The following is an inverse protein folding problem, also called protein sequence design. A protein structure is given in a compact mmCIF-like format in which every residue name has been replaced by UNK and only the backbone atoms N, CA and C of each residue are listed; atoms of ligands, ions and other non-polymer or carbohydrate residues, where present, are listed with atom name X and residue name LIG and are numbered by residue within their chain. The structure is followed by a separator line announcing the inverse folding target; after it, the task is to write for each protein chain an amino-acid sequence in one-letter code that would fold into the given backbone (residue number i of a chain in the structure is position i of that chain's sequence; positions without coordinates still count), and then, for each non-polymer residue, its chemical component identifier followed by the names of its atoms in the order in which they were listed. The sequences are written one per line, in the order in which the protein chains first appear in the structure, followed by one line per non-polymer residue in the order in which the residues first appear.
data_IF_307022002106
#
_entry.id   IF_307022002106
#
_cell.length_a   1.000
_cell.length_b   1.000
_cell.length_c   1.000
_cell.angle_alpha   90.00
_cell.angle_beta   90.00
_cell.angle_gamma   90.00
#
_symmetry.space_group_name_H-M   'P 1'
#
loop_
_entity.id
_entity.type
_entity.pdbx_description
1 polymer ?
#
# COMPACT_ATOMS: atom_id res chain seq x y z
N UNK A 1 72.61 -36.48 76.94
CA UNK A 1 71.61 -34.65 76.44
C UNK A 1 70.96 -34.61 78.22
N UNK A 2 70.55 -33.41 78.91
CA UNK A 2 70.11 -33.17 80.38
C UNK A 2 69.40 -33.43 79.73
N UNK A 3 68.66 -33.30 81.08
CA UNK A 3 67.13 -32.98 81.48
C UNK A 3 66.24 -31.90 81.21
N UNK A 4 67.33 -30.84 81.18
CA UNK A 4 66.40 -29.21 80.34
C UNK A 4 66.78 -28.98 79.32
N UNK A 5 67.20 -29.61 78.26
CA UNK A 5 67.01 -29.72 77.21
C UNK A 5 65.66 -30.42 76.36
N UNK A 6 65.63 -31.69 76.56
CA UNK A 6 63.90 -32.17 76.60
C UNK A 6 62.95 -31.42 77.01
N UNK A 7 62.88 -30.81 78.48
CA UNK A 7 61.77 -30.28 79.19
C UNK A 7 61.64 -28.44 78.26
N UNK A 8 62.84 -28.11 77.65
CA UNK A 8 62.24 -26.57 76.70
C UNK A 8 61.73 -27.22 75.53
N UNK A 9 62.49 -28.04 74.85
CA UNK A 9 61.74 -28.48 73.36
C UNK A 9 59.86 -28.86 73.98
N UNK A 10 60.00 -29.62 74.79
CA UNK A 10 58.64 -30.26 75.18
C UNK A 10 57.44 -29.28 75.64
N UNK A 11 57.99 -28.45 75.92
CA UNK A 11 57.36 -26.70 76.28
C UNK A 11 57.18 -25.85 75.18
N UNK A 12 58.68 -26.02 73.92
CA UNK A 12 58.32 -25.44 72.77
C UNK A 12 57.37 -26.06 72.03
N UNK A 13 56.81 -27.00 71.92
CA UNK A 13 56.18 -28.03 70.94
C UNK A 13 54.69 -27.90 71.85
N UNK A 14 54.54 -27.82 72.70
CA UNK A 14 53.17 -27.33 73.78
C UNK A 14 52.47 -25.77 73.49
N UNK A 15 53.89 -25.19 73.17
CA UNK A 15 53.70 -23.70 73.06
C UNK A 15 53.23 -23.70 71.57
N UNK A 16 53.71 -23.81 70.74
CA UNK A 16 53.57 -24.45 69.27
C UNK A 16 52.12 -25.23 68.97
N UNK A 17 51.80 -26.22 69.45
CA UNK A 17 50.32 -26.56 69.44
C UNK A 17 49.65 -25.73 69.97
N UNK A 18 49.63 -25.06 71.53
CA UNK A 18 48.98 -24.25 71.72
C UNK A 18 48.38 -22.94 70.83
N UNK A 19 49.76 -22.72 69.82
CA UNK A 19 49.52 -21.43 68.80
C UNK A 19 48.46 -21.79 67.61
N UNK A 20 48.74 -22.88 67.33
CA UNK A 20 48.43 -23.47 66.31
C UNK A 20 46.86 -23.64 66.14
N UNK A 21 46.32 -24.57 67.60
CA UNK A 21 45.04 -24.50 68.02
C UNK A 21 44.25 -23.33 68.01
N UNK A 22 44.69 -22.61 68.73
CA UNK A 22 44.56 -20.83 68.71
C UNK A 22 43.89 -20.37 67.54
N UNK A 23 44.97 -20.50 66.67
CA UNK A 23 44.86 -20.27 65.11
C UNK A 23 43.42 -20.75 64.23
N UNK A 24 43.75 -21.94 64.37
CA UNK A 24 42.73 -22.76 64.09
C UNK A 24 41.34 -22.73 64.42
N UNK A 25 40.99 -22.03 66.00
CA UNK A 25 39.50 -21.57 66.63
C UNK A 25 39.66 -20.03 65.70
N UNK A 26 40.60 -19.22 65.52
CA UNK A 26 40.43 -18.48 64.91
C UNK A 26 40.07 -17.80 63.72
N UNK A 27 40.65 -19.00 62.97
CA UNK A 27 40.21 -19.24 61.48
C UNK A 27 38.51 -19.97 61.34
N UNK A 28 38.08 -21.18 62.24
CA UNK A 28 36.98 -21.36 62.76
C UNK A 28 36.34 -20.12 62.70
N UNK A 29 35.96 -19.42 64.02
CA UNK A 29 35.26 -18.53 63.74
C UNK A 29 35.18 -17.32 62.73
N UNK A 30 36.38 -17.07 62.02
CA UNK A 30 35.84 -16.29 60.56
C UNK A 30 35.35 -17.23 59.64
N UNK A 31 35.24 -18.24 59.63
CA UNK A 31 34.64 -19.19 58.45
C UNK A 31 33.53 -19.20 59.26
N UNK A 32 32.82 -19.52 60.57
CA UNK A 32 31.76 -19.19 60.93
C UNK A 32 30.64 -18.19 60.63
N UNK A 33 31.12 -16.69 61.03
CA UNK A 33 31.21 -15.45 60.67
C UNK A 33 30.41 -15.10 58.91
N UNK A 34 31.99 -15.72 57.97
CA UNK A 34 31.45 -15.46 56.37
C UNK A 34 30.32 -16.45 56.60
N UNK A 35 30.35 -17.94 56.90
CA UNK A 35 28.92 -18.49 56.55
C UNK A 35 27.70 -18.20 57.10
N UNK A 36 27.65 -17.64 57.79
CA UNK A 36 25.98 -16.81 58.82
C UNK A 36 26.06 -15.05 57.79
N UNK A 37 27.27 -14.62 57.63
CA UNK A 37 27.02 -13.52 56.50
C UNK A 37 26.65 -14.03 55.13
N UNK A 38 26.90 -15.02 54.44
CA UNK A 38 26.74 -15.70 52.91
C UNK A 38 25.37 -16.34 53.32
N UNK A 39 24.56 -16.76 54.17
CA UNK A 39 22.96 -17.27 54.77
C UNK A 39 22.03 -16.33 54.41
N UNK A 40 22.54 -15.29 55.45
CA UNK A 40 21.78 -13.59 55.21
C UNK A 40 22.02 -13.15 54.11
N UNK A 41 23.00 -12.94 53.38
CA UNK A 41 22.72 -12.11 52.42
C UNK A 41 22.37 -13.40 51.25
N UNK A 42 21.76 -14.47 50.90
CA UNK A 42 21.16 -15.18 50.05
C UNK A 42 20.31 -14.83 50.47
N UNK A 43 19.48 -15.47 51.81
CA UNK A 43 18.21 -15.31 52.25
C UNK A 43 17.77 -13.65 51.88
N UNK A 44 18.30 -12.86 52.14
CA UNK A 44 18.12 -11.41 51.45
C UNK A 44 17.71 -11.09 49.93
N UNK A 45 18.81 -11.86 49.10
CA UNK A 45 18.98 -11.97 47.63
C UNK A 45 17.28 -12.63 47.19
N UNK A 46 17.42 -13.71 47.69
CA UNK A 46 15.78 -14.71 47.23
C UNK A 46 14.87 -13.92 47.61
N UNK A 47 14.75 -13.31 49.12
CA UNK A 47 13.35 -12.74 49.13
C UNK A 47 12.98 -11.36 48.22
N UNK A 48 14.08 -10.46 47.62
CA UNK A 48 13.87 -9.65 47.21
C UNK A 48 13.54 -10.15 45.36
N UNK A 49 14.79 -11.33 45.11
CA UNK A 49 14.20 -11.64 43.37
C UNK A 49 12.45 -12.36 43.73
N UNK A 50 11.80 -12.88 44.80
CA UNK A 50 10.71 -13.60 44.37
C UNK A 50 9.85 -12.40 44.75
N UNK A 51 10.07 -11.31 45.61
CA UNK A 51 8.96 -10.26 45.47
C UNK A 51 8.87 -9.22 44.42
N UNK A 52 10.29 -9.35 43.93
CA UNK A 52 10.25 -8.61 42.49
C UNK A 52 9.31 -9.53 41.09
N UNK A 53 9.42 -10.86 40.95
CA UNK A 53 8.46 -11.67 40.43
C UNK A 53 7.40 -11.74 40.63
N UNK A 54 7.10 -11.87 41.95
CA UNK A 54 5.52 -11.62 42.32
C UNK A 54 4.74 -10.64 41.90
N UNK A 55 5.81 -8.85 42.36
CA UNK A 55 5.28 -7.52 41.67
C UNK A 55 5.14 -8.07 40.11
N UNK A 56 5.80 -8.57 39.75
CA UNK A 56 5.55 -8.50 37.60
C UNK A 56 4.85 -8.82 36.95
N UNK A 57 4.74 -10.61 38.18
CA UNK A 57 3.45 -11.38 37.52
C UNK A 57 2.11 -10.91 37.64
N UNK A 58 2.18 -9.92 39.17
CA UNK A 58 0.88 -8.97 39.31
C UNK A 58 0.55 -7.95 38.37
N UNK A 59 1.68 -6.83 38.09
CA UNK A 59 1.48 -6.50 36.84
C UNK A 59 1.25 -6.78 35.67
N UNK A 60 1.97 -7.86 34.90
CA UNK A 60 1.38 -8.41 34.10
C UNK A 60 -0.07 -8.45 34.14
N UNK A 61 -0.40 -9.93 34.89
CA UNK A 61 -2.34 -10.17 35.15
C UNK A 61 -3.10 -8.36 35.24
N UNK A 62 -2.72 -7.77 35.96
CA UNK A 62 -3.07 -6.26 35.73
C UNK A 62 -3.37 -5.86 34.53
N UNK A 63 -2.38 -5.71 34.18
CA UNK A 63 -2.34 -4.88 32.65
C UNK A 63 -2.78 -6.04 31.50
N UNK A 64 -3.11 -6.89 31.94
CA UNK A 64 -4.23 -8.24 31.05
C UNK A 64 -5.09 -7.98 31.34
N UNK A 65 -5.49 -7.79 32.21
CA UNK A 65 -6.89 -7.72 33.26
C UNK A 65 -7.61 -6.33 32.64
N UNK A 66 -7.28 -5.06 32.87
CA UNK A 66 -7.32 -3.77 32.58
C UNK A 66 -7.13 -3.54 31.18
N UNK A 67 -7.03 -4.34 30.26
CA UNK A 67 -7.44 -4.34 28.92
C UNK A 67 -8.88 -4.52 28.65
N UNK A 68 -9.43 -3.84 28.85
CA UNK A 68 -11.11 -3.76 28.60
C UNK A 68 -11.38 -4.37 27.57
N UNK A 69 -12.69 -5.55 28.04
CA UNK A 69 -13.01 -6.45 27.16
C UNK A 69 -13.32 -6.00 26.06
N UNK A 70 -13.73 -4.83 25.83
CA UNK A 70 -14.04 -3.83 24.74
C UNK A 70 -12.85 -3.92 23.56
N UNK A 71 -12.07 -3.24 24.21
CA UNK A 71 -10.80 -3.02 23.17
C UNK A 71 -10.51 -4.86 22.87
N UNK A 72 -10.46 -5.79 23.29
CA UNK A 72 -9.90 -7.00 22.88
C UNK A 72 -10.78 -7.34 22.07
N UNK A 73 -12.08 -7.42 22.08
CA UNK A 73 -13.12 -7.51 20.97
C UNK A 73 -12.78 -6.73 19.95
N UNK A 74 -12.84 -5.36 19.82
CA UNK A 74 -12.23 -4.61 18.81
C UNK A 74 -11.03 -5.50 18.07
N UNK A 75 -10.15 -5.59 18.83
CA UNK A 75 -8.41 -5.86 18.18
C UNK A 75 -9.01 -7.31 17.30
N UNK A 76 -10.13 -8.15 18.12
CA UNK A 76 -10.44 -9.84 17.25
C UNK A 76 -10.68 -9.17 16.05
N UNK A 77 -12.23 -8.43 16.10
CA UNK A 77 -12.73 -7.79 14.86
C UNK A 77 -11.93 -7.31 13.57
N UNK A 78 -11.25 -6.45 14.23
CA UNK A 78 -10.09 -6.16 13.32
C UNK A 78 -9.19 -6.71 12.57
N UNK A 79 -8.39 -8.09 13.42
CA UNK A 79 -7.79 -8.87 13.10
C UNK A 79 -8.63 -9.97 12.20
N UNK A 80 -9.67 -10.41 12.58
CA UNK A 80 -11.00 -11.41 11.54
C UNK A 80 -11.63 -10.50 10.08
N UNK A 81 -11.10 -8.74 10.06
CA UNK A 81 -11.65 -8.56 9.05
C UNK A 81 -13.33 -8.16 8.88
N UNK A 82 -13.39 -7.95 10.14
CA UNK A 82 -15.15 -7.92 10.29
C UNK A 82 -15.18 -6.03 11.01
N UNK A 83 -15.40 -5.94 9.52
CA UNK A 83 -15.57 -3.56 9.74
C UNK A 83 -17.10 -3.62 10.43
N UNK A 84 -17.64 -4.53 10.20
CA UNK A 84 -18.97 -3.90 10.91
C UNK A 84 -18.73 -4.45 12.32
N UNK A 85 -18.70 -5.27 13.03
CA UNK A 85 -18.12 -5.48 14.44
C UNK A 85 -17.53 -4.54 14.93
N UNK A 86 -16.70 -4.17 14.35
CA UNK A 86 -15.88 -2.81 14.69
C UNK A 86 -16.60 -1.88 14.64
N UNK A 87 -17.28 -1.28 13.94
CA UNK A 87 -17.95 0.11 13.58
C UNK A 87 -18.89 -0.04 15.03
N UNK A 88 -19.76 -1.22 14.90
CA UNK A 88 -20.79 -1.57 16.41
C UNK A 88 -19.99 -1.09 17.51
N UNK A 89 -18.87 -1.57 17.53
CA UNK A 89 -18.18 -1.77 19.18
C UNK A 89 -17.72 -0.09 19.33
N UNK A 90 -17.19 0.39 18.12
CA UNK A 90 -16.72 1.80 18.21
C UNK A 90 -17.96 2.71 18.91
N UNK A 91 -19.25 2.40 18.26
CA UNK A 91 -20.01 3.86 18.81
C UNK A 91 -20.22 3.39 20.37
N UNK A 92 -20.34 2.70 20.94
CA UNK A 92 -20.43 1.73 22.56
C UNK A 92 -19.07 2.86 23.10
N UNK A 93 -17.72 2.67 22.32
CA UNK A 93 -16.63 3.45 23.08
C UNK A 93 -16.69 4.60 23.47
N UNK A 94 -17.70 5.64 23.23
CA UNK A 94 -17.48 7.28 23.66
C UNK A 94 -16.21 7.89 23.08
N UNK A 95 -15.47 7.23 21.74
CA UNK A 95 -14.34 8.15 21.20
C UNK A 95 -15.38 9.02 20.17
N UNK A 96 -15.65 10.09 20.69
CA UNK A 96 -15.98 11.05 20.00
C UNK A 96 -15.21 11.88 18.71
N UNK A 97 -13.73 11.65 18.99
CA UNK A 97 -12.75 12.15 17.78
C UNK A 97 -13.61 11.18 16.25
N UNK A 98 -12.85 9.22 16.77
CA UNK A 98 -13.03 8.46 15.90
C UNK A 98 -14.70 8.40 15.22
N UNK A 99 -15.54 8.48 16.13
CA UNK A 99 -16.73 8.79 15.31
C UNK A 99 -17.33 9.86 13.93
N UNK A 100 -16.58 10.77 14.77
CA UNK A 100 -16.63 12.16 13.81
C UNK A 100 -16.08 12.42 12.71
N UNK A 101 -14.45 11.47 12.84
CA UNK A 101 -14.18 11.37 11.66
C UNK A 101 -14.76 10.29 10.59
N UNK A 102 -15.40 9.39 11.52
CA UNK A 102 -16.60 8.17 10.50
C UNK A 102 -17.71 9.21 10.11
N UNK A 103 -18.19 9.66 10.53
CA UNK A 103 -19.61 10.50 10.16
C UNK A 103 -18.62 11.41 8.84
N UNK A 104 -18.03 12.38 9.10
CA UNK A 104 -17.23 13.43 7.82
C UNK A 104 -16.83 12.37 6.61
N UNK A 105 -16.05 11.29 7.01
CA UNK A 105 -15.33 10.01 5.74
C UNK A 105 -17.17 9.45 5.38
N UNK A 106 -18.00 9.49 5.99
CA UNK A 106 -19.61 8.58 5.25
C UNK A 106 -20.47 9.80 4.11
N UNK A 107 -20.19 11.28 4.84
CA UNK A 107 -20.59 12.60 4.33
C UNK A 107 -19.39 12.62 2.71
N UNK A 108 -18.26 12.42 2.76
CA UNK A 108 -17.12 12.59 2.04
C UNK A 108 -17.25 11.49 0.93
N UNK A 109 -18.06 10.32 1.16
CA UNK A 109 -17.55 9.18 -0.02
C UNK A 109 -19.14 9.33 -0.83
N UNK A 110 -20.51 10.20 0.12
CA UNK A 110 -21.19 9.70 -0.39
C UNK A 110 -21.52 11.28 -1.29
N UNK A 111 -20.88 12.56 -0.96
CA UNK A 111 -20.84 13.64 -1.94
C UNK A 111 -19.61 13.16 -3.44
N UNK A 112 -19.13 11.71 -3.02
CA UNK A 112 -18.12 11.97 -3.92
C UNK A 112 -18.87 10.92 -4.91
N UNK A 113 -19.56 9.61 -4.82
CA UNK A 113 -20.30 8.93 -5.20
C UNK A 113 -21.50 9.55 -6.27
N UNK A 114 -22.54 10.69 -5.58
CA UNK A 114 -22.58 11.85 -6.15
C UNK A 114 -22.20 12.54 -7.19
N UNK A 115 -20.69 13.13 -6.91
CA UNK A 115 -19.98 13.37 -8.31
C UNK A 115 -19.34 13.00 -9.20
N UNK A 116 -19.61 11.42 -8.59
CA UNK A 116 -18.80 10.24 -9.85
C UNK A 116 -20.40 10.45 -10.97
N UNK A 117 -21.76 10.04 -10.01
CA UNK A 117 -22.42 10.03 -11.09
C UNK A 117 -22.98 11.20 -12.22
N UNK A 118 -22.98 12.33 -11.12
CA UNK A 118 -22.79 13.67 -12.48
C UNK A 118 -21.76 13.84 -13.21
N UNK A 119 -20.83 13.36 -13.08
CA UNK A 119 -19.87 12.86 -13.82
C UNK A 119 -19.86 12.14 -15.59
N UNK A 120 -21.05 11.05 -14.58
CA UNK A 120 -20.84 9.61 -15.58
C UNK A 120 -22.14 10.52 -16.68
N UNK A 121 -23.47 10.90 -16.02
CA UNK A 121 -24.35 11.63 -16.59
C UNK A 121 -23.83 12.71 -17.89
N UNK A 122 -22.96 13.34 -17.13
CA UNK A 122 -22.49 14.24 -17.95
C UNK A 122 -21.22 13.51 -19.81
N UNK A 123 -21.18 12.36 -19.38
CA UNK A 123 -20.20 11.94 -20.38
C UNK A 123 -21.09 11.24 -21.27
N UNK A 124 -21.96 10.13 -20.83
CA UNK A 124 -23.56 9.96 -21.57
C UNK A 124 -23.53 10.54 -22.52
N UNK A 125 -24.42 11.94 -22.18
CA UNK A 125 -24.77 13.06 -22.75
C UNK A 125 -24.02 13.63 -23.99
N UNK A 126 -22.55 13.77 -23.94
CA UNK A 126 -21.45 14.32 -24.69
C UNK A 126 -20.98 13.21 -25.73
N UNK A 127 -21.17 12.06 -25.33
CA UNK A 127 -21.22 10.79 -26.54
C UNK A 127 -21.97 10.47 -27.14
N UNK A 128 -22.31 10.45 -28.76
CA UNK A 128 -23.61 10.26 -28.93
C UNK A 128 -23.38 8.79 -30.21
N UNK A 129 -22.46 7.84 -29.64
CA UNK A 129 -21.82 6.71 -29.82
C UNK A 129 -22.26 5.47 -29.04
N UNK A 130 -23.23 4.61 -29.85
CA UNK A 130 -23.86 2.92 -29.50
C UNK A 130 -22.64 2.13 -28.23
N UNK A 131 -23.07 2.78 -27.48
CA UNK A 131 -22.63 1.38 -25.79
C UNK A 131 -23.19 2.02 -25.02
N UNK A 132 -23.77 3.17 -24.33
CA UNK A 132 -24.52 4.06 -23.57
C UNK A 132 -25.54 3.49 -22.79
N UNK A 133 -26.40 2.45 -23.32
CA UNK A 133 -27.61 2.04 -23.08
C UNK A 133 -27.31 1.31 -21.98
N UNK A 134 -26.81 0.42 -21.96
CA UNK A 134 -25.91 -0.69 -20.87
C UNK A 134 -25.83 0.46 -19.35
N UNK A 135 -24.75 1.44 -19.41
CA UNK A 135 -24.26 2.09 -18.28
C UNK A 135 -25.67 3.43 -17.97
N UNK A 136 -26.78 3.96 -19.08
CA UNK A 136 -27.96 4.40 -18.61
C UNK A 136 -29.00 3.44 -17.78
N UNK A 137 -29.04 2.01 -18.37
CA UNK A 137 -29.74 0.98 -17.60
C UNK A 137 -29.74 0.53 -16.33
N UNK A 138 -28.41 0.59 -16.40
CA UNK A 138 -27.58 0.40 -14.62
C UNK A 138 -27.69 1.32 -13.62
N UNK A 139 -27.82 2.67 -14.27
CA UNK A 139 -27.40 4.07 -13.26
C UNK A 139 -29.28 4.00 -13.01
N UNK A 140 -30.25 4.04 -13.90
CA UNK A 140 -31.43 4.24 -13.38
C UNK A 140 -32.19 3.14 -12.01
N UNK A 141 -31.40 1.95 -12.77
CA UNK A 141 -31.47 0.70 -11.78
C UNK A 141 -31.46 0.69 -10.50
N UNK A 142 -30.15 1.50 -9.86
CA UNK A 142 -29.46 1.91 -8.97
C UNK A 142 -29.97 3.41 -8.02
N UNK A 143 -30.67 3.75 -8.72
CA UNK A 143 -31.58 5.34 -8.63
C UNK A 143 -32.60 4.27 -8.18
N UNK A 144 -33.56 3.70 -8.53
CA UNK A 144 -34.09 3.00 -7.80
C UNK A 144 -33.91 2.11 -6.39
N UNK A 145 -32.88 1.63 -6.36
CA UNK A 145 -32.48 0.75 -5.54
C UNK A 145 -31.96 2.05 -4.27
N UNK A 146 -31.41 2.96 -4.51
CA UNK A 146 -31.58 4.13 -3.49
C UNK A 146 -32.31 4.76 -2.33
N UNK A 147 -33.20 4.85 -3.47
CA UNK A 147 -35.11 5.28 -3.19
C UNK A 147 -35.30 4.42 -1.71
N UNK A 148 -35.05 2.84 -2.28
CA UNK A 148 -35.66 2.33 -0.89
C UNK A 148 -34.84 2.02 0.11
N UNK A 149 -33.44 2.54 0.05
CA UNK A 149 -32.40 2.32 0.80
C UNK A 149 -32.37 3.67 2.21
N UNK A 150 -32.89 3.62 3.04
CA UNK A 150 -32.57 4.91 4.33
C UNK A 150 -31.19 4.56 4.68
N UNK A 151 -30.76 6.00 4.27
CA UNK A 151 -29.38 6.02 4.42
C UNK A 151 -28.56 5.93 5.70
N UNK A 152 -27.33 5.96 5.82
CA UNK A 152 -25.94 6.79 6.79
C UNK A 152 -25.50 5.44 7.53
N UNK A 153 -24.99 4.16 6.94
CA UNK A 153 -23.74 3.78 7.25
C UNK A 153 -22.52 3.83 6.24
N UNK A 154 -21.15 3.96 7.02
CA UNK A 154 -19.93 4.22 6.15
C UNK A 154 -19.96 2.53 4.96
N UNK A 155 -20.31 1.45 5.31
CA UNK A 155 -20.20 0.29 4.62
C UNK A 155 -21.42 0.32 3.35
N UNK A 156 -22.56 0.87 3.53
CA UNK A 156 -23.23 0.76 2.36
C UNK A 156 -22.51 2.05 1.71
N UNK A 157 -22.08 3.20 2.33
CA UNK A 157 -21.50 4.34 1.43
C UNK A 157 -20.27 3.78 0.57
N UNK A 158 -19.21 3.23 0.95
CA UNK A 158 -18.87 2.23 0.52
C UNK A 158 -18.96 1.27 -0.88
N UNK A 159 -19.64 0.77 -0.53
CA UNK A 159 -20.41 -0.05 -1.20
C UNK A 159 -21.01 0.14 -2.40
N UNK A 160 -21.72 1.48 -2.34
CA UNK A 160 -22.61 2.13 -2.92
C UNK A 160 -21.32 2.80 -3.94
N UNK A 161 -20.62 3.69 -3.59
CA UNK A 161 -19.10 3.90 -4.20
C UNK A 161 -18.66 3.10 -5.47
N UNK A 162 -18.27 2.13 -5.05
CA UNK A 162 -17.67 1.05 -5.58
C UNK A 162 -18.43 0.37 -6.70
N UNK A 163 -19.81 0.24 -6.34
CA UNK A 163 -20.68 -0.03 -7.44
C UNK A 163 -21.03 0.79 -8.61
N UNK A 164 -20.77 2.07 -8.09
CA UNK A 164 -20.85 3.62 -8.62
C UNK A 164 -19.70 3.70 -9.69
N UNK A 165 -18.36 3.11 -9.10
CA UNK A 165 -17.26 3.85 -9.75
C UNK A 165 -16.91 2.26 -10.95
N UNK A 166 -17.12 1.17 -10.75
CA UNK A 166 -17.26 -0.08 -11.24
C UNK A 166 -18.85 -0.51 -11.79
N UNK A 167 -19.36 -0.17 -12.51
CA UNK A 167 -20.54 -0.14 -12.76
C UNK A 167 -20.33 -0.94 -14.34
N UNK A 168 -19.36 -0.64 -15.15
CA UNK A 168 -19.34 -1.53 -16.31
C UNK A 168 -18.02 -2.11 -16.07
N UNK A 169 -18.03 -3.31 -16.14
CA UNK A 169 -16.85 -4.28 -15.65
C UNK A 169 -16.68 -5.35 -16.74
N UNK A 170 -15.31 -5.70 -17.24
CA UNK A 170 -15.19 -6.58 -18.39
C UNK A 170 -13.84 -7.28 -17.42
N UNK A 171 -14.40 -8.56 -17.47
CA UNK A 171 -13.23 -9.72 -17.03
C UNK A 171 -11.95 -10.43 -17.82
N UNK A 172 -11.00 -9.74 -17.69
CA UNK A 172 -9.85 -10.01 -18.62
C UNK A 172 -8.82 -11.29 -18.28
N UNK A 173 -9.54 -12.29 -19.02
CA UNK A 173 -9.25 -13.96 -18.42
C UNK A 173 -7.68 -13.91 -19.25
N UNK A 174 -7.14 -13.46 -20.43
CA UNK A 174 -6.20 -13.24 -21.54
C UNK A 174 -5.85 -11.81 -21.72
N UNK A 175 -4.85 -11.43 -22.26
CA UNK A 175 -3.47 -10.63 -22.19
C UNK A 175 -4.14 -10.57 -23.86
N UNK A 176 -3.91 -9.05 -24.01
CA UNK A 176 -4.29 -8.88 -25.47
C UNK A 176 -3.55 -9.54 -26.58
N UNK A 177 -4.28 -10.07 -27.84
CA UNK A 177 -3.34 -10.54 -28.82
C UNK A 177 -2.41 -10.08 -28.99
N UNK A 178 -2.48 -8.50 -29.41
CA UNK A 178 -1.45 -7.73 -29.91
C UNK A 178 -0.48 -7.31 -29.30
N UNK A 179 -0.50 -7.80 -27.76
CA UNK A 179 1.13 -7.82 -26.76
C UNK A 179 1.67 -8.89 -27.11
N UNK A 180 2.91 -9.07 -28.19
CA UNK A 180 3.90 -9.69 -28.43
C UNK A 180 4.80 -10.84 -26.87
N UNK A 181 4.96 -9.63 -26.27
CA UNK A 181 5.62 -9.82 -24.66
C UNK A 181 7.09 -10.58 -25.41
N UNK A 182 7.93 -10.62 -26.32
CA UNK A 182 9.03 -11.41 -26.58
C UNK A 182 8.67 -13.03 -25.67
N UNK A 183 7.51 -13.68 -25.91
CA UNK A 183 7.48 -14.98 -25.53
C UNK A 183 7.11 -14.97 -23.80
N UNK A 184 6.84 -13.85 -22.73
CA UNK A 184 6.48 -13.53 -21.88
C UNK A 184 4.64 -13.34 -21.35
N UNK A 185 4.45 -13.70 -20.14
CA UNK A 185 2.78 -13.57 -20.44
C UNK A 185 2.89 -12.71 -18.94
N UNK A 186 1.88 -11.61 -18.99
CA UNK A 186 1.00 -11.24 -18.21
C UNK A 186 0.90 -12.39 -16.80
N UNK A 187 1.76 -11.67 -15.38
CA UNK A 187 1.20 -12.44 -14.39
C UNK A 187 -0.33 -11.68 -13.80
N UNK A 188 -0.61 -12.55 -12.79
CA UNK A 188 -1.90 -12.81 -12.63
C UNK A 188 -2.33 -11.23 -12.04
N UNK A 189 -1.54 -10.62 -10.89
CA UNK A 189 -1.55 -9.59 -10.03
C UNK A 189 -1.81 -8.00 -11.50
N UNK A 190 -1.21 -8.14 -12.61
CA UNK A 190 -0.75 -7.74 -13.91
C UNK A 190 -2.37 -7.47 -14.35
N UNK A 191 -2.58 -8.82 -15.01
CA UNK A 191 -3.95 -8.60 -15.37
C UNK A 191 -4.90 -7.85 -14.65
N UNK A 192 -5.06 -8.37 -13.32
CA UNK A 192 -6.16 -7.65 -12.26
C UNK A 192 -5.87 -5.47 -12.29
N UNK A 193 -4.67 -5.41 -12.12
CA UNK A 193 -4.37 -4.44 -12.59
C UNK A 193 -4.85 -3.72 -14.18
N UNK A 194 -4.64 -4.48 -15.08
CA UNK A 194 -5.31 -3.69 -16.31
C UNK A 194 -6.34 -3.87 -16.72
N UNK A 195 -7.39 -5.19 -15.81
CA UNK A 195 -8.66 -5.16 -15.74
C UNK A 195 -9.60 -3.95 -14.77
N UNK A 196 -9.01 -3.66 -13.47
CA UNK A 196 -9.03 -2.50 -12.95
C UNK A 196 -9.03 -0.71 -13.97
N UNK A 197 -7.86 -0.78 -14.74
CA UNK A 197 -7.36 0.34 -15.33
C UNK A 197 -9.12 0.28 -16.76
N UNK A 198 -9.34 -1.14 -17.10
CA UNK A 198 -10.03 -0.83 -18.63
C UNK A 198 -11.79 -0.60 -17.48
N UNK A 199 -11.91 -1.27 -16.46
CA UNK A 199 -13.23 -0.85 -16.12
C UNK A 199 -13.28 0.84 -15.61
N UNK A 200 -12.26 1.29 -14.65
CA UNK A 200 -12.28 3.06 -14.84
C UNK A 200 -12.09 3.58 -16.13
N UNK A 201 -11.42 2.83 -17.16
CA UNK A 201 -12.06 3.44 -18.75
C UNK A 201 -13.09 3.47 -19.54
N UNK A 202 -14.11 1.95 -19.31
CA UNK A 202 -14.90 2.41 -19.14
C UNK A 202 -15.89 3.24 -18.91
N UNK A 203 -15.76 3.37 -17.18
CA UNK A 203 -16.92 4.12 -16.57
C UNK A 203 -16.60 5.50 -16.82
N UNK A 204 -15.53 6.20 -17.51
CA UNK A 204 -15.01 7.22 -17.76
C UNK A 204 -14.12 7.81 -16.58
N UNK A 205 -13.63 7.43 -15.72
CA UNK A 205 -13.02 7.69 -14.24
C UNK A 205 -11.49 7.51 -14.43
N UNK A 206 -10.92 8.62 -13.69
CA UNK A 206 -9.20 8.72 -13.61
C UNK A 206 -9.10 7.57 -12.52
N UNK A 207 -7.61 6.99 -12.39
CA UNK A 207 -7.04 6.16 -11.76
C UNK A 207 -5.89 6.26 -10.96
N UNK A 208 -5.18 6.27 -10.20
CA UNK A 208 -3.99 6.20 -9.26
C UNK A 208 -3.50 4.68 -9.26
N UNK A 209 -2.73 4.00 -10.20
CA UNK A 209 -2.05 2.83 -9.77
C UNK A 209 -0.98 2.88 -8.59
N UNK A 210 -1.20 2.59 -7.19
CA UNK A 210 -0.57 2.48 -5.81
C UNK A 210 0.19 1.84 -5.81
N UNK A 211 0.22 0.37 -7.11
CA UNK A 211 1.23 -0.76 -6.51
C UNK A 211 3.07 0.00 -6.50
N UNK A 212 3.62 -1.08 -5.72
CA UNK A 212 5.11 -1.03 -4.96
C UNK A 212 5.57 -1.37 -6.46
N UNK A 213 7.27 -0.59 -5.59
CA UNK A 213 8.00 -0.49 -7.13
C UNK A 213 8.69 -1.47 -7.41
N UNK A 214 8.57 -1.71 -9.17
CA UNK A 214 8.75 -3.46 -9.57
C UNK A 214 7.93 -3.67 -10.18
N UNK A 215 6.77 -3.84 -9.70
CA UNK A 215 5.52 -4.75 -10.10
C UNK A 215 5.12 -4.29 -11.30
N UNK A 216 5.80 -3.95 -12.28
CA UNK A 216 5.44 -3.60 -13.78
C UNK A 216 4.62 -2.78 -14.33
N UNK A 217 4.56 -1.77 -13.72
CA UNK A 217 3.10 -0.32 -13.90
C UNK A 217 3.21 0.06 -15.13
N UNK A 218 5.02 0.13 -15.83
CA UNK A 218 4.84 -0.02 -17.45
C UNK A 218 4.06 -0.58 -18.40
N UNK A 219 4.45 -2.04 -18.29
CA UNK A 219 3.84 -2.95 -18.85
C UNK A 219 2.47 -3.21 -18.45
N UNK A 220 1.71 -3.06 -17.32
CA UNK A 220 0.37 -2.63 -16.92
C UNK A 220 -0.30 -1.37 -17.96
N UNK A 221 0.18 -0.34 -18.51
CA UNK A 221 -0.02 0.66 -18.83
C UNK A 221 -0.20 0.59 -20.55
N UNK A 222 1.04 -0.35 -21.10
CA UNK A 222 0.91 -0.72 -22.43
C UNK A 222 -0.20 -1.43 -22.38
N UNK A 223 -0.18 -2.31 -21.58
CA UNK A 223 -1.20 -3.72 -22.10
C UNK A 223 -2.28 -3.14 -22.13
N UNK A 224 -2.82 -1.90 -21.20
CA UNK A 224 -3.80 -1.06 -21.54
C UNK A 224 -4.23 -0.08 -22.80
N UNK A 225 -3.54 0.03 -23.92
CA UNK A 225 -2.91 0.65 -24.83
C UNK A 225 -3.20 0.07 -25.82
N UNK A 226 -2.40 -1.54 -25.43
CA UNK A 226 -2.86 -2.56 -26.49
C UNK A 226 -4.78 -3.02 -26.13
N UNK A 227 -5.26 -3.38 -25.57
CA UNK A 227 -6.49 -3.72 -25.02
C UNK A 227 -7.29 -2.42 -25.95
N UNK A 228 -7.03 -1.18 -25.49
CA UNK A 228 -8.22 0.24 -26.21
C UNK A 228 -7.74 -0.12 -27.81
N UNK A 229 -6.53 -0.11 -28.32
CA UNK A 229 -6.59 -0.69 -29.70
C UNK A 229 -7.31 -1.97 -30.03
N UNK A 230 -7.06 -2.90 -29.67
CA UNK A 230 -7.43 -4.43 -30.04
C UNK A 230 -9.16 -4.21 -29.72
N UNK A 231 -9.69 -3.99 -28.80
CA UNK A 231 -10.85 -4.14 -28.17
C UNK A 231 -11.83 -3.56 -28.17
N UNK A 232 -11.84 -2.01 -27.89
CA UNK A 232 -12.22 -0.64 -28.34
C UNK A 232 -11.76 0.24 -29.60
N UNK A 233 -10.87 -0.26 -30.43
CA UNK A 233 -10.69 0.22 -31.76
C UNK A 233 -9.76 1.85 -31.24
N UNK A 234 -9.51 1.74 -30.44
CA UNK A 234 -9.23 3.57 -29.66
C UNK A 234 -7.29 3.28 -30.04
N UNK A 235 -7.08 3.72 -31.17
CA UNK A 235 -5.44 3.82 -31.86
C UNK A 235 -4.69 5.39 -31.29
N UNK A 236 -5.40 6.19 -30.59
CA UNK A 236 -4.63 7.50 -30.07
C UNK A 236 -5.51 8.78 -30.82
N UNK A 237 -4.68 9.44 -30.32
CA UNK A 237 -3.58 9.74 -29.79
C UNK A 237 -3.07 9.56 -28.09
N UNK A 238 -2.35 9.27 -27.58
CA UNK A 238 -2.34 9.03 -26.37
C UNK A 238 -0.73 9.48 -26.40
N UNK A 239 -0.57 10.13 -24.94
CA UNK A 239 0.32 11.00 -23.99
C UNK A 239 1.20 10.28 -23.03
N UNK A 240 1.77 9.88 -22.60
CA UNK A 240 2.46 9.29 -21.82
C UNK A 240 3.78 10.81 -21.14
N UNK A 241 3.44 10.83 -19.94
CA UNK A 241 4.90 11.83 -19.29
C UNK A 241 5.32 10.96 -18.39
N UNK A 242 6.59 11.22 -18.38
CA UNK A 242 7.64 10.65 -17.39
C UNK A 242 8.90 11.23 -17.41
N UNK A 243 9.67 10.80 -16.36
CA UNK A 243 11.14 11.52 -16.28
C UNK A 243 11.77 11.33 -17.19
N UNK A 244 12.63 11.91 -18.24
CA UNK A 244 13.57 12.05 -19.14
C UNK A 244 14.40 10.38 -18.96
N UNK A 245 14.89 10.47 -17.78
CA UNK A 245 16.21 8.94 -17.62
C UNK A 245 15.27 7.66 -17.75
N UNK A 246 13.68 7.42 -17.48
CA UNK A 246 13.00 6.59 -17.90
C UNK A 246 12.38 6.39 -19.13
N UNK A 247 12.24 7.59 -19.78
CA UNK A 247 11.51 7.82 -21.45
C UNK A 247 12.65 6.70 -22.40
N UNK A 248 13.64 7.39 -22.50
CA UNK A 248 14.63 6.81 -23.23
C UNK A 248 15.17 4.89 -22.71
N UNK A 249 15.38 5.11 -21.36
CA UNK A 249 15.95 3.87 -20.83
C UNK A 249 14.62 2.67 -20.75
N UNK A 250 14.04 3.10 -20.53
CA UNK A 250 12.48 2.06 -20.02
C UNK A 250 11.82 1.63 -21.15
N UNK A 251 10.80 3.23 -21.51
CA UNK A 251 9.87 3.07 -22.03
C UNK A 251 9.87 3.00 -23.44
N UNK A 252 10.73 3.22 -24.40
CA UNK A 252 11.21 2.95 -25.56
C UNK A 252 11.09 1.19 -25.82
N UNK A 253 12.13 0.61 -24.49
CA UNK A 253 12.06 -0.94 -24.71
C UNK A 253 10.99 -1.66 -24.46
N UNK A 254 10.86 -1.31 -23.65
CA UNK A 254 9.51 -1.92 -22.57
C UNK A 254 8.21 -1.57 -24.13
N UNK A 255 8.32 -0.78 -24.94
CA UNK A 255 7.76 -0.48 -26.25
C UNK A 255 7.55 -1.45 -27.50
N UNK A 256 9.09 -1.32 -27.52
CA UNK A 256 9.82 -2.11 -28.48
C UNK A 256 9.50 -3.72 -28.50
N UNK A 257 9.30 -4.19 -27.25
CA UNK A 257 9.32 -5.17 -26.66
C UNK A 257 8.13 -5.87 -26.74
N UNK A 258 7.12 -5.29 -25.74
CA UNK A 258 5.78 -5.19 -25.90
C UNK A 258 4.59 -5.30 -27.17
N UNK A 259 4.91 -4.04 -27.51
CA UNK A 259 4.12 -3.26 -28.61
C UNK A 259 4.40 -3.17 -29.16
N UNK A 260 5.28 -3.40 -30.46
CA UNK A 260 6.06 -2.88 -31.98
C UNK A 260 5.60 -2.49 -32.69
N UNK A 261 3.94 -2.94 -32.64
CA UNK A 261 2.98 -2.35 -33.79
C UNK A 261 2.54 -0.98 -33.70
N UNK A 262 3.05 -0.44 -32.29
CA UNK A 262 3.08 1.01 -32.59
C UNK A 262 3.75 1.87 -32.61
N UNK A 263 3.16 2.95 -33.24
CA UNK A 263 4.03 3.82 -33.65
C UNK A 263 4.50 5.14 -32.14
N UNK A 264 5.63 4.90 -31.99
CA UNK A 264 5.85 5.74 -30.71
C UNK A 264 6.80 7.09 -30.96
N UNK A 265 6.33 8.22 -30.69
CA UNK A 265 7.07 9.76 -30.91
C UNK A 265 7.89 9.67 -29.80
N UNK A 266 8.86 9.67 -29.73
CA UNK A 266 9.95 10.88 -28.38
C UNK A 266 9.56 12.00 -28.33
N UNK A 267 9.36 12.87 -27.49
CA UNK A 267 9.35 14.56 -27.59
C UNK A 267 10.65 14.63 -27.03
N UNK A 268 11.54 14.74 -27.57
CA UNK A 268 13.41 15.27 -26.81
C UNK A 268 14.23 16.32 -27.54
N UNK A 269 14.90 17.06 -26.55
CA UNK A 269 16.25 17.63 -27.28
C UNK A 269 16.14 19.21 -27.69
N UNK A 270 16.60 19.66 -28.53
CA UNK A 270 16.91 21.11 -28.53
C UNK A 270 15.56 22.10 -29.79
N UNK A 271 15.17 22.86 -29.22
CA UNK A 271 14.26 23.63 -29.77
C UNK A 271 13.94 23.41 -30.93
N UNK A 272 15.15 23.48 -31.79
CA UNK A 272 14.96 23.09 -33.26
C UNK A 272 14.89 21.52 -33.46
N UNK A 273 15.17 20.85 -33.31
CA UNK A 273 15.00 18.90 -33.19
C UNK A 273 13.47 19.11 -32.38
N UNK A 274 12.38 19.64 -31.68
CA UNK A 274 11.18 19.68 -31.29
C UNK A 274 10.28 20.30 -32.22
N UNK A 275 11.07 21.21 -32.63
CA UNK A 275 10.15 22.33 -34.08
C UNK A 275 9.99 21.03 -35.39
N UNK A 276 11.46 20.62 -35.84
CA UNK A 276 11.30 19.30 -37.19
C UNK A 276 9.89 18.42 -36.32
N UNK A 277 10.21 17.95 -34.73
CA UNK A 277 9.37 16.50 -34.61
C UNK A 277 8.13 17.12 -34.89
N UNK A 278 7.61 18.16 -34.45
CA UNK A 278 6.11 18.89 -34.88
C UNK A 278 5.87 19.37 -36.30
N UNK A 279 6.86 19.64 -36.67
CA UNK A 279 6.25 19.68 -38.43
C UNK A 279 6.32 18.57 -39.21
N UNK A 280 6.86 17.22 -38.70
CA UNK A 280 6.69 15.68 -39.46
C UNK A 280 5.64 15.33 -38.93
N UNK A 281 5.48 15.30 -37.64
CA UNK A 281 4.89 14.60 -37.10
C UNK A 281 2.93 15.18 -36.39
N UNK A 282 3.05 16.23 -36.11
CA UNK A 282 1.91 16.56 -35.24
C UNK A 282 0.72 17.78 -36.58
N UNK A 283 1.52 17.31 -38.29
CA UNK A 283 0.84 17.80 -38.67
C UNK A 283 -0.49 17.08 -39.23
N UNK A 284 -1.98 17.75 -39.29
CA UNK A 284 -2.83 16.81 -39.44
C UNK A 284 -2.82 16.62 -41.15
N UNK A 285 -3.21 15.34 -41.75
CA UNK A 285 -2.95 15.04 -43.29
C UNK A 285 -4.27 15.91 -43.60
N UNK A 286 -4.08 16.74 -44.52
CA UNK A 286 -4.89 17.91 -45.20
C UNK A 286 -5.52 16.21 -46.53
N UNK A 287 -7.25 15.93 -45.83
CA UNK A 287 -7.77 14.82 -46.53
C UNK A 287 -7.78 15.63 -47.83
N UNK A 288 -7.67 15.16 -49.22
CA UNK A 288 -7.59 15.77 -50.43
C UNK A 288 -9.75 15.84 -50.88
N UNK A 289 -10.13 16.75 -50.87
CA UNK A 289 -11.24 17.03 -51.55
C UNK A 289 -12.77 16.26 -51.17
N UNK A 290 -13.43 17.31 -50.25
CA UNK A 290 -14.65 16.98 -50.48
C UNK A 290 -15.52 16.27 -49.53
N UNK A 291 -15.32 16.25 -48.30
CA UNK A 291 -16.36 15.82 -46.84
C UNK A 291 -16.17 17.26 -46.13
N UNK A 292 -17.58 17.39 -45.68
CA UNK A 292 -18.45 18.58 -44.80
C UNK A 292 -17.37 18.73 -43.61
N UNK A 293 -17.25 19.47 -43.24
CA UNK A 293 -16.55 20.11 -41.90
C UNK A 293 -17.51 20.09 -40.48
N UNK A 294 -18.61 19.40 -40.32
CA UNK A 294 -19.54 19.35 -39.69
C UNK A 294 -20.18 18.11 -38.54
N UNK A 295 -18.90 17.20 -38.96
CA UNK A 295 -18.62 16.32 -37.71
C UNK A 295 -17.36 15.83 -37.30
N UNK A 296 -17.48 15.96 -35.91
CA UNK A 296 -15.92 16.38 -35.29
C UNK A 296 -15.02 15.11 -35.88
N UNK A 297 -14.41 15.76 -36.77
CA UNK A 297 -13.49 14.89 -37.57
C UNK A 297 -12.23 13.99 -36.86
N UNK A 298 -12.42 12.80 -36.71
CA UNK A 298 -11.29 12.07 -35.84
C UNK A 298 -9.50 12.56 -36.22
N UNK A 299 -8.92 13.39 -35.43
CA UNK A 299 -7.57 13.90 -36.16
C UNK A 299 -6.68 12.65 -36.19
N UNK A 300 -6.60 12.23 -36.85
CA UNK A 300 -5.53 10.75 -36.70
C UNK A 300 -4.11 11.45 -37.53
N UNK A 301 -3.54 11.64 -36.38
CA UNK A 301 -2.41 11.94 -36.17
C UNK A 301 -1.47 10.40 -36.70
N UNK A 302 -0.29 10.83 -37.57
CA UNK A 302 0.64 9.41 -37.59
C UNK A 302 1.64 8.77 -37.05
N UNK A 303 1.35 9.01 -35.10
CA UNK A 303 2.07 8.07 -34.34
C UNK A 303 0.89 8.13 -33.23
N UNK A 304 0.81 6.83 -32.53
CA UNK A 304 -0.37 6.64 -31.88
C UNK A 304 -0.03 6.40 -30.12
N UNK A 305 1.04 6.95 -30.11
CA UNK A 305 1.72 7.17 -28.68
C UNK A 305 2.79 8.75 -28.59
N UNK A 306 2.85 9.67 -27.76
CA UNK A 306 3.41 10.76 -27.78
C UNK A 306 4.48 10.45 -26.30
N UNK A 307 5.56 9.91 -26.16
CA UNK A 307 6.32 10.01 -24.57
C UNK A 307 7.05 11.29 -24.83
N UNK A 308 7.08 12.19 -23.89
CA UNK A 308 7.30 13.58 -23.38
C UNK A 308 7.52 13.50 -21.63
N UNK A 309 7.78 14.77 -21.45
CA UNK A 309 8.41 15.41 -20.33
C UNK A 309 7.58 16.13 -19.59
N UNK A 310 7.21 16.41 -18.20
CA UNK A 310 6.48 17.30 -17.56
C UNK A 310 7.33 19.07 -17.79
N UNK A 311 8.30 18.96 -18.41
CA UNK A 311 8.91 20.08 -18.32
C UNK A 311 8.96 20.65 -20.04
N UNK A 312 8.69 19.33 -20.88
CA UNK A 312 8.26 19.64 -22.29
C UNK A 312 6.44 20.13 -22.44
N UNK A 313 6.15 19.09 -21.61
CA UNK A 313 4.57 19.71 -21.82
C UNK A 313 4.46 20.97 -21.08
N UNK A 314 4.96 21.52 -20.29
CA UNK A 314 4.82 22.89 -19.71
C UNK A 314 5.12 23.83 -21.16
N UNK A 315 6.64 23.86 -21.09
CA UNK A 315 7.09 24.69 -22.27
C UNK A 315 6.43 24.53 -23.62
N UNK A 316 5.89 23.48 -23.73
CA UNK A 316 5.68 23.26 -25.37
C UNK A 316 4.31 23.13 -25.54
N UNK A 317 3.19 23.48 -23.98
CA UNK A 317 1.87 23.45 -24.07
C UNK A 317 0.74 23.92 -25.54
N UNK A 318 1.22 25.08 -26.30
CA UNK A 318 0.60 25.48 -26.93
C UNK A 318 0.31 24.77 -28.13
N UNK A 319 1.62 23.80 -28.59
CA UNK A 319 1.82 22.18 -29.42
C UNK A 319 1.24 21.29 -29.57
N UNK A 320 1.07 20.88 -27.82
CA UNK A 320 1.09 19.53 -27.21
C UNK A 320 -0.81 19.47 -27.29
#
# INVERSE_FOLDING_TARGET
MSQRDKSKIEKEEKNSGNGKFLAEMLQHRRLLFEHHRRLRDFTRQTAFSCLEKLGAKKRQEMGETDADPMQRERMQALRSQDEEAYLRLLGESGNTRLARLIAQTTEFIERLGDRVLEQKKAAVAADDTVDDTQLENELEHMEEEEEAASKHSLIQAKERYFRLTHTVQEHLTEQPSILAGGGRKLRDYQLKGVEWLVSLFNNKLNGILADSMGLGKTVQTISLLAYLQEYKGIRGPHMIVAPLSTLRSNWEQEFERWLPSFKIVLYDGSKQQRKELRERFFQVPQSTSGASAASGGVYTLPFQVLLTTDAYVLRDKQYL
#
